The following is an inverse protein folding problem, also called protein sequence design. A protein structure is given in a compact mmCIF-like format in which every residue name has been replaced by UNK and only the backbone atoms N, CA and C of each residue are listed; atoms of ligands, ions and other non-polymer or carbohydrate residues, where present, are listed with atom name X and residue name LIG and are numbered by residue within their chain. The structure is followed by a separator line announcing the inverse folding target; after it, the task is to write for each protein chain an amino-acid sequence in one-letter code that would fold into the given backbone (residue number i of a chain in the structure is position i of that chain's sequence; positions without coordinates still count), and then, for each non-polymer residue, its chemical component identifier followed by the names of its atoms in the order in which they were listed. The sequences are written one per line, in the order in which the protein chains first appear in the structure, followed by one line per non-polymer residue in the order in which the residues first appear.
data_IF_808926658728
#
_entry.id   IF_808926658728
#
_cell.length_a   1.000
_cell.length_b   1.000
_cell.length_c   1.000
_cell.angle_alpha   90.00
_cell.angle_beta   90.00
_cell.angle_gamma   90.00
#
_symmetry.space_group_name_H-M   'P 1'
#
loop_
_entity.id
_entity.type
_entity.pdbx_description
1 polymer ?
#
# COMPACT_ATOMS: atom_id res chain seq x y z
N UNK A 1 -7.54 -6.46 -12.73
CA UNK A 1 -6.49 -5.60 -12.88
C UNK A 1 -5.32 -5.73 -14.07
N UNK A 2 -5.44 -5.15 -15.00
CA UNK A 2 -4.70 -5.15 -16.12
C UNK A 2 -2.64 -5.13 -16.04
N UNK A 3 -2.45 -5.10 -15.43
CA UNK A 3 -0.75 -4.54 -14.76
C UNK A 3 -0.85 -4.62 -13.23
N UNK A 4 0.51 -4.08 -12.68
CA UNK A 4 0.82 -4.06 -11.72
C UNK A 4 -0.01 -3.54 -10.53
N UNK A 5 0.17 -4.01 -9.04
CA UNK A 5 -0.72 -3.84 -8.14
C UNK A 5 0.21 -3.36 -7.37
N UNK A 6 0.35 -2.39 -6.24
CA UNK A 6 0.84 -1.71 -4.41
C UNK A 6 -0.17 -2.66 -4.04
N UNK A 7 0.05 -3.46 -2.84
CA UNK A 7 -0.62 -3.94 -1.62
C UNK A 7 0.24 -3.73 -0.79
N UNK A 8 -0.41 -3.49 0.61
CA UNK A 8 0.13 -3.25 1.86
C UNK A 8 -1.10 -3.36 3.19
N UNK A 9 -0.60 -3.37 4.16
CA UNK A 9 -0.95 -3.19 5.29
C UNK A 9 -0.23 -2.28 6.50
N UNK A 10 -0.84 -2.07 7.63
CA UNK A 10 -0.47 -1.56 8.65
C UNK A 10 0.19 -2.63 9.55
N UNK A 11 0.11 -4.17 9.30
CA UNK A 11 -0.41 -5.15 10.01
C UNK A 11 1.32 -5.82 9.81
N UNK A 12 2.47 -5.03 10.06
CA UNK A 12 3.53 -5.63 9.71
C UNK A 12 3.88 -7.34 10.70
N UNK A 13 4.66 -7.99 9.98
CA UNK A 13 5.15 -9.15 10.75
C UNK A 13 4.29 -10.38 10.96
N UNK A 14 3.52 -10.23 10.26
CA UNK A 14 2.25 -11.43 10.62
C UNK A 14 2.30 -11.92 8.83
N UNK A 15 1.77 -13.21 8.58
CA UNK A 15 0.94 -13.26 7.19
C UNK A 15 0.03 -12.54 6.60
N UNK A 16 0.00 -12.46 5.29
CA UNK A 16 -0.39 -11.15 4.79
C UNK A 16 -1.78 -11.80 4.44
N UNK A 17 -1.65 -13.46 3.79
CA UNK A 17 -3.40 -14.38 3.80
C UNK A 17 -3.87 -14.02 5.11
N UNK A 18 -3.31 -14.02 6.11
CA UNK A 18 -4.50 -13.87 7.54
C UNK A 18 -4.79 -12.40 7.58
N UNK A 19 -4.04 -11.58 7.52
CA UNK A 19 -4.63 -10.63 7.24
C UNK A 19 -5.36 -10.18 6.38
N UNK A 20 -5.78 -10.63 5.28
CA UNK A 20 -6.85 -10.49 4.29
C UNK A 20 -8.09 -11.55 4.75
N UNK A 21 -7.86 -12.41 5.01
CA UNK A 21 -8.62 -13.08 6.08
C UNK A 21 -9.97 -12.64 7.02
N UNK A 22 -8.88 -12.11 8.09
CA UNK A 22 -9.60 -11.56 9.77
C UNK A 22 -9.51 -10.33 9.26
N UNK A 23 -8.59 -9.23 8.85
CA UNK A 23 -8.90 -7.95 9.02
C UNK A 23 -8.69 -7.36 7.38
N UNK A 24 -9.55 -7.40 6.55
CA UNK A 24 -9.81 -7.21 5.05
C UNK A 24 -9.99 -5.90 5.02
N UNK A 25 -10.23 -4.92 5.84
CA UNK A 25 -9.98 -3.27 6.00
C UNK A 25 -9.00 -3.03 6.22
N UNK A 26 -7.99 -3.93 6.55
CA UNK A 26 -5.92 -3.26 6.82
C UNK A 26 -5.12 -3.67 5.14
N UNK A 27 -5.87 -4.20 4.40
CA UNK A 27 -5.30 -4.13 3.25
C UNK A 27 -5.48 -3.25 2.20
N UNK A 28 -4.53 -2.32 1.87
CA UNK A 28 -5.06 -1.25 1.33
C UNK A 28 -4.25 -1.43 -0.40
N UNK A 29 -4.26 -1.77 -1.87
CA UNK A 29 -4.40 -1.27 -2.74
C UNK A 29 -4.32 -0.26 -3.75
N UNK A 30 -3.23 -0.30 -4.92
CA UNK A 30 -3.39 0.82 -5.70
C UNK A 30 -2.77 0.23 -6.66
N UNK A 31 -3.39 0.70 -7.67
CA UNK A 31 -3.02 -0.01 -9.15
C UNK A 31 -2.21 1.08 -9.65
N UNK A 32 -1.21 0.63 -10.54
CA UNK A 32 0.21 1.01 -10.92
C UNK A 32 -0.44 1.01 -12.63
N UNK A 33 0.16 2.26 -13.30
CA UNK A 33 -0.22 2.45 -14.81
C UNK A 33 0.93 2.00 -15.74
N UNK A 34 1.28 0.98 -16.41
CA UNK A 34 1.88 0.59 -17.19
C UNK A 34 2.90 1.13 -17.91
N UNK A 35 2.43 2.68 -18.02
CA UNK A 35 2.87 3.31 -19.16
C UNK A 35 3.97 4.59 -18.46
N UNK A 36 3.52 5.29 -17.36
CA UNK A 36 3.44 6.22 -16.42
C UNK A 36 4.26 5.65 -15.32
N UNK A 37 4.05 4.74 -15.16
CA UNK A 37 4.37 4.00 -13.24
C UNK A 37 4.02 4.62 -12.29
N UNK A 38 4.95 3.84 -11.10
CA UNK A 38 4.02 4.09 -9.77
C UNK A 38 4.45 5.84 -9.81
N UNK A 39 3.68 6.94 -9.28
CA UNK A 39 3.46 8.11 -9.15
C UNK A 39 3.55 8.29 -7.91
N UNK A 40 4.24 9.38 -7.20
CA UNK A 40 4.91 10.21 -5.57
C UNK A 40 3.78 10.11 -5.03
N UNK A 41 2.47 10.61 -5.44
CA UNK A 41 1.56 10.71 -4.71
C UNK A 41 0.59 9.31 -4.33
N UNK A 42 0.78 8.45 -5.26
CA UNK A 42 0.25 7.00 -4.74
C UNK A 42 1.63 6.55 -3.97
N UNK A 43 2.45 6.48 -4.04
CA UNK A 43 3.47 6.15 -2.84
C UNK A 43 3.12 6.56 -1.25
N UNK A 44 2.77 8.00 -1.14
CA UNK A 44 2.78 9.04 -0.33
C UNK A 44 1.44 8.47 0.19
N UNK A 45 0.39 8.58 -0.50
CA UNK A 45 -1.25 7.48 0.33
C UNK A 45 -0.66 6.62 0.55
N UNK A 46 -0.01 5.78 0.17
CA UNK A 46 0.19 4.48 0.96
C UNK A 46 0.97 4.20 2.22
N UNK A 47 2.24 5.32 2.02
CA UNK A 47 2.76 5.38 3.22
C UNK A 47 1.77 5.53 4.79
N UNK A 48 0.81 6.93 4.03
CA UNK A 48 -0.30 7.56 5.30
C UNK A 48 -1.34 5.90 5.65
N UNK A 49 -1.55 5.26 4.73
CA UNK A 49 -2.55 4.72 5.06
C UNK A 49 -1.80 2.99 6.15
N UNK A 50 -0.74 2.72 5.84
CA UNK A 50 0.49 2.32 6.39
C UNK A 50 0.95 3.13 8.35
N UNK A 51 0.47 4.41 7.88
CA UNK A 51 0.68 4.58 9.35
C UNK A 51 2.15 5.57 9.62
N UNK A 52 2.71 5.34 8.38
CA UNK A 52 3.78 6.21 8.24
C UNK A 52 3.78 7.63 8.47
N UNK A 53 4.79 8.22 9.56
CA UNK A 53 4.43 9.90 9.98
C UNK A 53 5.20 10.55 8.76
N UNK A 54 4.46 12.18 8.66
CA UNK A 54 5.04 13.03 7.49
C UNK A 54 6.59 13.12 6.88
N UNK A 55 7.58 12.77 8.42
CA UNK A 55 9.06 12.91 8.09
C UNK A 55 9.43 12.30 7.76
N UNK A 56 9.40 10.87 7.72
CA UNK A 56 9.35 9.69 6.86
C UNK A 56 9.05 9.37 5.50
N UNK A 57 7.88 9.96 5.36
CA UNK A 57 6.87 9.86 4.02
C UNK A 57 7.86 11.10 3.03
N UNK A 58 7.81 11.72 3.36
CA UNK A 58 8.75 12.73 2.50
C UNK A 58 10.11 13.18 2.60
N UNK A 59 10.99 11.85 2.85
CA UNK A 59 12.40 11.94 2.72
C UNK A 59 12.17 11.35 0.99
#
# INVERSE_FOLDING_TARGET
YGGAVLMGSPMGGVDIEEVAEKHPDQIFTTAIDPVTGMKKEQALDMAKKLGFKDKLANE
#
